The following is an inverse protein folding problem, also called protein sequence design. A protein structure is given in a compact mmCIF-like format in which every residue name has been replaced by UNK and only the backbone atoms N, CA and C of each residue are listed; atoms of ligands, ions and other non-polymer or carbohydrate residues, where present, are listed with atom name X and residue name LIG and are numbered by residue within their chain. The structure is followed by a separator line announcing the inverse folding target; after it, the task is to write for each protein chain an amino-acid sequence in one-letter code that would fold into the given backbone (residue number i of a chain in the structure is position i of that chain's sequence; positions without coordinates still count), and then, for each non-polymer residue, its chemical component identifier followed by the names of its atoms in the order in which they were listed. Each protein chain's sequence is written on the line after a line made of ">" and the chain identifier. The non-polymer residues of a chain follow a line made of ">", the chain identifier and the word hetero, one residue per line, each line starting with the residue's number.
data_IF_722662824599
#
_entry.id   IF_722662824599
#
_cell.length_a   1.000
_cell.length_b   1.000
_cell.length_c   1.000
_cell.angle_alpha   90.00
_cell.angle_beta   90.00
_cell.angle_gamma   90.00
#
_symmetry.space_group_name_H-M   'P 1'
#
loop_
_entity.id
_entity.type
_entity.pdbx_description
1 polymer ?
#
# COMPACT_ATOMS: atom_id res chain seq x y z
N UNK A 1 -2.18 -12.35 -5.49
CA UNK A 1 -2.13 -13.69 -5.49
C UNK A 1 -3.42 -14.67 -4.87
N UNK A 2 -3.43 -14.48 -3.45
CA UNK A 2 -4.51 -15.97 -2.79
C UNK A 2 -5.79 -15.51 -3.88
N UNK A 3 -6.72 -14.64 -4.48
CA UNK A 3 -7.53 -14.93 -5.48
C UNK A 3 -7.34 -15.52 -6.52
N UNK A 4 -6.63 -15.11 -6.84
CA UNK A 4 -5.85 -15.77 -8.36
C UNK A 4 -5.67 -17.36 -8.04
N UNK A 5 -5.22 -17.57 -7.18
CA UNK A 5 -5.31 -19.43 -6.72
C UNK A 5 -6.78 -19.44 -6.59
N UNK A 6 -7.31 -18.86 -5.79
CA UNK A 6 -8.90 -19.69 -6.00
C UNK A 6 -9.54 -19.77 -6.99
N UNK A 7 -9.30 -19.09 -7.87
CA UNK A 7 -9.95 -18.37 -9.24
C UNK A 7 -9.67 -19.56 -10.26
N UNK A 8 -8.55 -19.84 -10.17
CA UNK A 8 -7.42 -20.71 -11.11
C UNK A 8 -7.89 -22.13 -10.86
N UNK A 9 -7.90 -22.58 -9.42
CA UNK A 9 -8.49 -23.65 -9.11
C UNK A 9 -10.03 -24.13 -9.02
N UNK A 10 -10.72 -23.12 -9.25
CA UNK A 10 -12.31 -22.90 -8.99
C UNK A 10 -12.34 -23.70 -10.64
N UNK A 11 -11.62 -22.96 -11.65
CA UNK A 11 -11.78 -23.23 -12.96
C UNK A 11 -11.21 -24.52 -13.14
N UNK A 12 -10.50 -25.46 -12.83
CA UNK A 12 -9.70 -26.53 -12.84
C UNK A 12 -10.86 -27.40 -12.31
N UNK A 13 -11.53 -27.41 -11.28
CA UNK A 13 -12.18 -28.11 -11.03
C UNK A 13 -13.61 -27.98 -11.49
N UNK A 14 -14.14 -26.88 -11.84
CA UNK A 14 -15.41 -26.80 -12.60
C UNK A 14 -15.05 -27.55 -13.89
N UNK A 15 -13.82 -27.18 -14.37
CA UNK A 15 -13.68 -28.06 -16.04
C UNK A 15 -13.42 -29.45 -15.78
N UNK A 16 -13.48 -29.77 -14.53
CA UNK A 16 -12.88 -31.40 -13.79
C UNK A 16 -11.50 -31.81 -14.95
N UNK A 17 -10.47 -31.02 -15.27
CA UNK A 17 -9.36 -30.84 -15.83
C UNK A 17 -8.03 -31.09 -14.09
N UNK A 18 -8.35 -31.09 -13.25
CA UNK A 18 -7.62 -31.25 -12.05
C UNK A 18 -8.01 -30.98 -10.89
N UNK A 19 -7.79 -31.46 -9.97
CA UNK A 19 -7.72 -31.75 -8.63
C UNK A 19 -6.01 -30.87 -7.83
N UNK A 20 -6.68 -29.13 -7.31
CA UNK A 20 -5.52 -28.71 -6.95
C UNK A 20 -4.77 -29.48 -5.62
N UNK A 21 -3.21 -29.66 -5.66
CA UNK A 21 -2.74 -30.57 -4.69
C UNK A 21 -2.96 -29.36 -3.72
N UNK A 22 -2.97 -29.99 -2.14
CA UNK A 22 -2.99 -29.00 -0.65
C UNK A 22 -2.22 -29.15 -0.83
N UNK A 23 -1.14 -28.40 -0.30
CA UNK A 23 0.22 -28.18 0.37
C UNK A 23 0.46 -28.64 1.70
N UNK A 24 0.90 -30.72 1.20
CA UNK A 24 1.43 -31.15 2.18
C UNK A 24 2.26 -30.17 3.60
N UNK A 25 1.99 -29.87 4.56
CA UNK A 25 2.64 -29.23 5.98
C UNK A 25 3.21 -27.72 5.59
N UNK A 26 2.70 -26.97 5.44
CA UNK A 26 2.34 -26.18 5.44
C UNK A 26 1.41 -25.33 6.12
N UNK A 27 1.84 -24.73 7.34
CA UNK A 27 0.69 -23.40 8.07
C UNK A 27 1.52 -22.19 8.23
N UNK A 28 0.58 -21.27 8.24
CA UNK A 28 0.92 -20.29 8.00
C UNK A 28 1.05 -19.28 9.21
N UNK A 29 0.45 -19.87 10.65
CA UNK A 29 1.43 -19.84 11.62
C UNK A 29 2.92 -19.44 12.18
N UNK A 30 3.63 -20.94 11.77
CA UNK A 30 4.57 -21.61 11.20
C UNK A 30 5.78 -20.17 10.70
N UNK A 31 5.02 -20.09 9.28
CA UNK A 31 5.44 -19.16 8.55
C UNK A 31 5.64 -17.62 9.33
N UNK A 32 4.75 -17.50 9.77
CA UNK A 32 4.56 -15.85 10.51
C UNK A 32 5.52 -15.63 11.51
N UNK A 33 5.72 -16.83 12.62
CA UNK A 33 6.96 -16.79 13.68
C UNK A 33 7.76 -17.03 13.02
N UNK A 34 8.27 -17.51 11.79
CA UNK A 34 10.00 -17.93 11.27
C UNK A 34 10.21 -16.57 10.51
N UNK A 35 9.27 -15.95 9.87
CA UNK A 35 9.11 -14.43 9.17
C UNK A 35 9.93 -13.15 10.34
N UNK A 36 9.05 -13.09 11.71
CA UNK A 36 9.25 -12.55 13.04
C UNK A 36 10.84 -12.92 13.41
N UNK A 37 10.95 -14.08 13.02
CA UNK A 37 12.60 -14.72 13.96
C UNK A 37 13.44 -14.44 13.09
N UNK A 38 13.39 -14.21 11.97
CA UNK A 38 14.44 -14.02 10.86
C UNK A 38 14.57 -12.44 10.93
N UNK A 39 13.36 -11.85 11.06
CA UNK A 39 13.12 -10.28 10.41
C UNK A 39 13.92 -9.53 11.66
N UNK A 40 13.61 -10.12 13.16
CA UNK A 40 13.84 -9.22 14.31
C UNK A 40 14.57 -8.22 14.37
N UNK A 41 15.95 -8.19 13.61
CA UNK A 41 16.90 -7.18 13.77
C UNK A 41 16.21 -5.68 12.86
N UNK A 42 16.01 -6.59 12.03
CA UNK A 42 15.22 -5.30 10.88
C UNK A 42 13.79 -4.22 11.23
N UNK A 43 12.87 -5.63 12.33
CA UNK A 43 11.91 -4.92 13.12
C UNK A 43 12.39 -4.12 13.91
N UNK A 44 13.39 -4.34 14.53
CA UNK A 44 14.22 -3.27 15.77
C UNK A 44 14.25 -1.92 15.09
N UNK A 45 15.37 -2.09 14.25
CA UNK A 45 15.91 -0.99 13.44
C UNK A 45 14.34 0.18 13.17
N UNK A 46 13.50 -0.74 12.25
CA UNK A 46 12.44 0.02 11.75
C UNK A 46 11.58 0.52 12.89
N UNK A 47 11.40 -0.10 14.48
CA UNK A 47 10.65 0.26 15.20
C UNK A 47 11.27 1.72 16.04
N UNK A 48 12.40 1.87 15.70
CA UNK A 48 13.37 2.71 16.23
C UNK A 48 13.48 3.92 15.18
N UNK A 49 13.39 3.65 14.01
CA UNK A 49 12.99 4.55 13.32
C UNK A 49 11.63 5.15 13.46
N UNK A 50 10.48 4.03 13.36
CA UNK A 50 9.63 5.06 13.60
C UNK A 50 8.95 5.89 14.97
N UNK A 51 9.51 5.67 15.99
CA UNK A 51 9.50 5.62 17.15
C UNK A 51 10.30 7.56 17.34
N UNK A 52 11.24 7.68 16.33
CA UNK A 52 11.85 9.36 16.86
C UNK A 52 11.13 9.96 15.42
N UNK A 53 10.44 9.46 14.15
CA UNK A 53 9.46 10.25 13.53
C UNK A 53 8.14 10.25 13.85
N UNK A 54 7.75 9.49 15.15
CA UNK A 54 6.40 9.68 15.27
C UNK A 54 5.58 10.87 15.84
N UNK A 55 6.48 11.45 16.25
CA UNK A 55 6.11 13.02 16.97
C UNK A 55 6.14 14.25 16.09
N UNK A 56 6.72 13.77 14.86
CA UNK A 56 6.95 14.93 13.75
C UNK A 56 6.12 14.40 12.47
N UNK A 57 4.99 13.44 12.83
CA UNK A 57 4.11 12.74 11.62
C UNK A 57 3.16 13.71 11.51
N UNK A 58 2.74 13.88 10.39
CA UNK A 58 1.05 14.63 10.52
C UNK A 58 -0.05 13.46 10.53
N UNK A 59 -1.06 13.85 10.97
CA UNK A 59 -2.51 13.06 10.37
C UNK A 59 -2.73 13.11 8.96
N UNK A 60 -3.66 12.46 8.35
CA UNK A 60 -4.30 12.38 6.99
C UNK A 60 -4.43 13.57 6.50
N UNK A 61 -4.85 13.96 5.28
CA UNK A 61 -5.36 15.15 4.12
C UNK A 61 -6.59 15.60 5.08
N UNK A 62 -6.67 16.82 5.52
CA UNK A 62 -7.77 17.62 6.19
C UNK A 62 -8.70 18.06 4.61
N UNK A 63 -9.89 16.99 4.38
CA UNK A 63 -10.24 17.36 3.24
C UNK A 63 -11.48 17.81 3.69
N UNK A 64 -12.09 18.87 3.08
CA UNK A 64 -13.48 19.27 3.35
C UNK A 64 -14.67 18.08 3.32
N UNK A 65 -15.30 18.00 4.39
CA UNK A 65 -16.02 16.71 3.94
C UNK A 65 -17.81 17.23 4.42
N UNK A 66 -18.59 17.44 3.80
CA UNK A 66 -20.18 16.68 3.42
C UNK A 66 -21.01 16.37 4.76
N UNK A 67 -20.73 15.25 5.61
CA UNK A 67 -20.75 15.10 6.68
C UNK A 67 -20.26 14.25 7.26
N UNK A 68 -19.83 14.41 8.77
CA UNK A 68 -18.84 13.88 9.48
C UNK A 68 -19.51 11.90 9.36
N UNK A 69 -18.24 11.35 9.02
CA UNK A 69 -18.29 9.72 9.33
C UNK A 69 -18.80 9.18 10.36
N UNK A 70 -19.11 9.97 11.35
CA UNK A 70 -19.54 9.16 12.70
C UNK A 70 -21.03 9.43 12.71
N UNK A 71 -21.73 10.24 11.95
CA UNK A 71 -23.20 10.32 11.69
C UNK A 71 -23.53 9.36 10.65
N UNK A 72 -23.25 8.83 9.64
CA UNK A 72 -23.23 8.03 9.06
C UNK A 72 -24.14 6.69 9.08
N UNK A 73 -25.43 6.69 9.86
CA UNK A 73 -25.67 5.46 9.94
C UNK A 73 -25.44 3.93 9.22
N UNK A 74 -25.55 4.12 7.59
CA UNK A 74 -25.59 3.53 6.66
C UNK A 74 -24.65 4.05 5.63
N UNK A 75 -23.22 3.17 5.23
CA UNK A 75 -22.44 4.48 4.38
C UNK A 75 -22.63 3.47 3.32
N UNK A 76 -22.78 4.39 2.12
CA UNK A 76 -22.76 3.87 0.77
C UNK A 76 -21.57 3.75 0.13
N UNK A 77 -21.37 2.89 -0.54
CA UNK A 77 -20.02 3.68 -1.01
C UNK A 77 -20.30 3.54 -3.15
N UNK A 78 -19.50 4.07 -3.49
CA UNK A 78 -19.85 4.69 -5.02
C UNK A 78 -18.52 4.85 -5.76
N UNK A 79 -18.20 4.37 -6.83
CA UNK A 79 -16.74 3.46 -7.58
C UNK A 79 -16.91 4.57 -8.60
N UNK A 80 -15.73 5.23 -8.70
CA UNK A 80 -15.89 5.95 -10.25
C UNK A 80 -14.68 5.76 -10.90
N UNK A 81 -14.95 5.21 -12.66
CA UNK A 81 -14.00 4.69 -13.28
C UNK A 81 -13.24 5.30 -14.44
N UNK A 82 -12.15 5.71 -14.55
CA UNK A 82 -11.53 6.37 -15.45
C UNK A 82 -10.30 4.89 -16.24
N UNK A 83 -10.56 4.96 -17.59
CA UNK A 83 -9.90 4.44 -18.49
C UNK A 83 -8.87 5.16 -19.47
N UNK A 84 -7.19 5.02 -19.15
CA UNK A 84 -6.58 5.12 -19.68
C UNK A 84 -6.29 4.54 -20.90
N UNK A 85 -6.12 5.36 -22.06
CA UNK A 85 -5.79 4.68 -23.20
C UNK A 85 -4.55 4.61 -23.03
N UNK A 86 -4.08 2.77 -24.01
CA UNK A 86 -3.17 2.25 -24.00
C UNK A 86 -1.74 2.95 -24.70
N UNK A 87 -1.83 4.35 -25.77
CA UNK A 87 -0.82 4.88 -25.90
C UNK A 87 -0.68 5.73 -25.00
N UNK A 88 -1.61 6.69 -23.67
CA UNK A 88 -0.99 7.27 -22.80
C UNK A 88 -0.36 7.08 -21.87
N UNK A 89 -1.18 5.20 -21.70
CA UNK A 89 0.03 4.46 -20.93
C UNK A 89 1.45 4.19 -20.75
N UNK A 90 1.54 3.85 -21.99
CA UNK A 90 2.62 3.76 -22.97
C UNK A 90 3.99 4.81 -22.54
N UNK A 91 3.47 6.24 -23.17
CA UNK A 91 4.14 7.17 -23.04
C UNK A 91 4.66 7.86 -21.55
N UNK A 92 3.66 7.21 -20.37
CA UNK A 92 3.39 7.62 -18.82
C UNK A 92 5.24 6.57 -18.48
N UNK A 93 5.23 5.31 -19.17
CA UNK A 93 5.70 4.60 -18.44
C UNK A 93 7.50 4.81 -19.32
N UNK A 94 6.95 5.45 -20.35
CA UNK A 94 8.56 5.61 -21.27
C UNK A 94 8.91 7.12 -20.16
N UNK A 95 8.22 8.10 -19.68
CA UNK A 95 8.63 8.64 -19.26
C UNK A 95 9.02 8.66 -17.95
N UNK A 96 8.30 7.48 -16.84
CA UNK A 96 8.89 7.08 -16.04
C UNK A 96 10.12 6.80 -15.71
N UNK A 97 10.43 6.01 -16.97
CA UNK A 97 12.11 5.15 -17.03
C UNK A 97 13.14 6.12 -17.62
N UNK A 98 12.63 7.36 -18.10
CA UNK A 98 13.90 8.55 -18.61
C UNK A 98 14.13 8.72 -17.13
N UNK A 99 13.12 9.07 -16.07
CA UNK A 99 13.04 9.94 -14.65
C UNK A 99 13.51 8.99 -14.07
N UNK A 100 14.30 7.44 -14.18
CA UNK A 100 14.96 6.53 -13.38
C UNK A 100 13.87 6.19 -12.49
N UNK A 101 12.37 6.15 -12.07
CA UNK A 101 11.25 5.79 -11.36
C UNK A 101 10.14 4.89 -12.38
N UNK A 102 9.05 4.88 -11.35
CA UNK A 102 8.20 3.93 -11.72
C UNK A 102 6.96 4.27 -12.10
N UNK A 103 6.20 3.54 -12.99
CA UNK A 103 4.89 4.85 -13.13
C UNK A 103 4.12 4.63 -12.09
N UNK A 104 4.06 3.92 -10.80
CA UNK A 104 3.44 3.56 -9.20
C UNK A 104 3.80 4.92 -8.62
N UNK A 105 5.33 5.19 -8.93
CA UNK A 105 5.67 6.80 -8.22
C UNK A 105 5.50 7.60 -8.45
N UNK A 106 4.96 8.08 -10.18
CA UNK A 106 4.68 9.24 -10.80
C UNK A 106 2.70 9.47 -10.48
N UNK A 107 2.01 8.11 -10.21
CA UNK A 107 0.96 8.18 -9.92
C UNK A 107 0.58 8.42 -8.49
N UNK A 108 1.12 7.68 -7.80
CA UNK A 108 1.47 8.28 -6.39
C UNK A 108 1.73 9.60 -6.42
N UNK A 109 2.98 10.42 -6.85
CA UNK A 109 3.22 12.07 -6.90
C UNK A 109 1.47 12.64 -7.30
N UNK A 110 1.00 12.23 -8.43
CA UNK A 110 0.10 12.73 -8.98
C UNK A 110 -0.75 12.46 -7.82
N UNK A 111 -1.37 11.50 -7.20
CA UNK A 111 -2.19 11.48 -6.40
C UNK A 111 -2.19 12.43 -4.63
N UNK A 112 -1.17 12.37 -4.44
CA UNK A 112 -0.49 13.44 -3.25
C UNK A 112 -0.64 14.75 -3.47
N UNK A 113 -0.47 15.24 -5.21
CA UNK A 113 -0.81 16.66 -5.34
C UNK A 113 -2.36 17.11 -5.76
N UNK A 114 -2.91 16.38 -6.05
CA UNK A 114 -4.82 16.13 -5.69
C UNK A 114 -4.71 16.53 -4.65
N UNK A 115 -4.96 15.41 -4.15
CA UNK A 115 -4.67 15.69 -2.12
C UNK A 115 -4.60 17.13 -1.45
N UNK A 116 -3.48 17.53 -1.85
CA UNK A 116 -3.07 18.78 -1.64
C UNK A 116 -3.58 20.23 -1.82
N UNK A 117 -4.23 19.72 -3.56
CA UNK A 117 -5.30 20.86 -4.03
C UNK A 117 -6.39 20.90 -3.21
N UNK A 118 -6.70 19.82 -2.49
CA UNK A 118 -8.16 19.84 -2.19
C UNK A 118 -8.40 19.67 -0.38
N UNK A 119 -6.94 19.64 0.19
CA UNK A 119 -6.51 19.47 1.66
C UNK A 119 -5.91 21.10 2.19
N UNK A 120 -6.58 21.29 3.30
CA UNK A 120 -6.22 22.62 4.08
C UNK A 120 -4.54 22.32 5.08
N UNK A 121 -4.35 20.96 4.72
CA UNK A 121 -2.99 20.76 5.15
C UNK A 121 -1.68 20.17 3.99
N UNK A 122 -0.79 20.63 3.70
CA UNK A 122 -0.19 20.51 2.63
C UNK A 122 1.14 19.31 2.98
N UNK A 123 1.17 18.79 4.18
CA UNK A 123 1.68 17.85 4.54
C UNK A 123 0.44 16.76 5.14
N UNK A 124 0.80 15.38 4.62
CA UNK A 124 -0.76 14.26 5.44
C UNK A 124 0.03 12.90 4.79
N UNK A 125 -0.40 12.40 5.73
CA UNK A 125 -0.13 10.96 5.62
C UNK A 125 -1.42 9.99 4.86
N UNK A 126 -0.70 8.97 4.25
CA UNK A 126 -1.50 7.46 3.07
C UNK A 126 -1.25 6.65 3.34
N UNK A 127 -2.57 5.71 3.49
CA UNK A 127 -2.16 4.56 3.98
C UNK A 127 -1.90 3.83 2.77
N UNK A 128 -1.06 2.73 2.60
CA UNK A 128 -0.60 1.88 1.01
C UNK A 128 -0.33 0.84 1.77
N UNK A 129 -1.36 -0.21 0.99
CA UNK A 129 -1.50 -1.67 1.24
C UNK A 129 -0.05 -1.98 0.21
N UNK A 130 1.07 -2.93 1.31
CA UNK A 130 2.11 -3.65 0.87
C UNK A 130 2.16 -5.21 0.66
N UNK A 131 2.49 -5.62 -0.16
CA UNK A 131 2.00 -7.05 -0.40
C UNK A 131 3.11 -7.51 -0.26
N UNK A 132 3.51 -8.33 0.83
CA UNK A 132 4.74 -8.80 1.23
C UNK A 132 4.68 -10.08 1.61
N UNK A 133 4.67 -10.81 0.66
CA UNK A 133 4.67 -12.54 0.44
C UNK A 133 6.19 -12.75 0.23
N UNK A 134 7.00 -13.68 1.21
CA UNK A 134 8.31 -14.02 1.16
C UNK A 134 8.58 -14.88 0.12
N UNK A 135 8.52 -14.10 -1.77
CA UNK A 135 9.08 -15.53 -2.76
C UNK A 135 9.86 -16.28 -2.83
N UNK A 136 11.04 -16.01 -1.32
CA UNK A 136 12.03 -17.28 -1.58
C UNK A 136 11.42 -18.44 -0.84
N UNK A 137 10.56 -18.26 -0.64
CA UNK A 137 10.19 -19.77 0.38
C UNK A 137 9.11 -20.63 -0.49
N UNK A 138 9.89 -21.91 -0.71
CA UNK A 138 8.95 -23.02 -1.06
C UNK A 138 7.41 -23.47 -1.11
N UNK A 139 6.75 -23.78 -2.68
CA UNK A 139 5.54 -22.92 -2.71
C UNK A 139 4.66 -22.05 -1.91
N UNK A 140 5.27 -21.38 -1.59
CA UNK A 140 4.16 -20.08 -1.25
C UNK A 140 3.54 -19.35 -1.95
N UNK A 141 3.64 -19.61 -3.56
CA UNK A 141 2.81 -19.34 -4.77
C UNK A 141 1.31 -20.18 -4.51
N UNK A 142 1.49 -21.05 -3.54
CA UNK A 142 0.05 -21.44 -3.73
C UNK A 142 -0.71 -21.58 -2.89
N UNK A 143 -0.25 -20.82 -1.57
CA UNK A 143 -0.53 -20.78 -0.86
C UNK A 143 -1.65 -19.70 -0.45
N UNK A 144 -2.94 -19.67 -0.07
CA UNK A 144 -4.16 -18.80 0.25
C UNK A 144 -3.98 -18.16 1.86
N UNK A 145 -3.34 -16.63 1.78
CA UNK A 145 -3.56 -16.35 3.58
C UNK A 145 -3.13 -14.69 2.68
N UNK A 146 -3.40 -13.84 3.75
CA UNK A 146 -3.63 -12.28 3.71
C UNK A 146 -1.80 -12.46 4.13
N UNK A 147 -1.47 -12.00 3.28
CA UNK A 147 0.09 -11.15 3.29
C UNK A 147 0.04 -10.00 3.01
N UNK A 148 -0.74 -9.08 3.65
CA UNK A 148 -1.16 -7.82 3.04
C UNK A 148 -0.04 -7.22 4.24
N UNK A 149 0.48 -6.36 4.51
CA UNK A 149 1.18 -4.99 5.36
C UNK A 149 0.44 -3.95 5.13
N UNK A 150 0.94 -3.00 5.91
CA UNK A 150 0.03 -1.55 5.55
C UNK A 150 1.41 -0.92 6.09
N UNK A 151 1.71 0.13 4.71
CA UNK A 151 2.60 1.13 4.84
C UNK A 151 2.02 2.41 4.78
N UNK A 152 2.44 3.29 5.52
CA UNK A 152 2.66 5.21 5.75
C UNK A 152 3.37 5.65 5.32
N UNK A 153 3.03 6.10 4.49
CA UNK A 153 3.55 6.88 3.27
C UNK A 153 3.40 8.41 3.98
N UNK A 154 4.16 9.10 4.27
CA UNK A 154 4.11 10.98 4.68
C UNK A 154 4.51 11.15 3.38
N UNK A 155 3.17 12.48 2.67
CA UNK A 155 3.62 13.08 1.50
C UNK A 155 3.76 14.77 2.24
N UNK A 156 4.81 15.25 2.03
CA UNK A 156 5.04 16.41 1.93
C UNK A 156 4.82 17.63 0.80
N UNK A 157 4.20 18.47 0.74
CA UNK A 157 3.74 19.52 -0.20
C UNK A 157 4.02 20.55 -0.16
N UNK A 158 4.88 20.93 1.15
CA UNK A 158 5.05 22.44 1.49
C UNK A 158 5.86 23.35 0.54
N UNK A 159 6.58 22.65 0.35
CA UNK A 159 7.76 23.08 -0.67
C UNK A 159 7.60 23.92 -2.32
N UNK A 160 7.68 24.92 -3.01
CA UNK A 160 7.29 25.17 -4.03
C UNK A 160 8.15 24.59 -4.82
N UNK A 161 8.04 23.49 -5.84
CA UNK A 161 9.03 22.56 -6.32
C UNK A 161 8.76 21.89 -7.72
N UNK A 162 9.25 21.78 -8.53
CA UNK A 162 8.68 21.23 -9.36
C UNK A 162 8.21 19.59 -9.48
N UNK A 163 7.95 19.78 -10.72
CA UNK A 163 7.19 18.11 -10.91
C UNK A 163 7.73 16.85 -10.18
N UNK A 164 9.10 17.24 -11.08
CA UNK A 164 10.32 16.34 -11.30
C UNK A 164 10.65 15.77 -9.62
N UNK A 165 11.41 17.74 -8.77
CA UNK A 165 11.48 17.67 -7.77
C UNK A 165 11.09 16.80 -6.63
N UNK A 166 9.07 16.55 -6.97
CA UNK A 166 8.49 16.12 -5.66
C UNK A 166 8.55 14.83 -6.10
N UNK A 167 8.57 14.18 -7.51
CA UNK A 167 8.89 13.21 -7.90
C UNK A 167 10.21 12.22 -7.11
N UNK A 168 11.22 12.93 -6.83
CA UNK A 168 12.38 12.31 -6.47
C UNK A 168 12.27 12.50 -5.09
N UNK A 169 11.12 13.43 -4.60
CA UNK A 169 11.25 13.39 -2.54
C UNK A 169 10.28 12.29 -2.66
N UNK A 170 9.13 12.35 -3.56
CA UNK A 170 8.01 10.76 -3.37
C UNK A 170 9.18 9.53 -3.58
N UNK A 171 9.76 9.29 -4.32
CA UNK A 171 10.19 8.25 -3.96
C UNK A 171 11.47 7.80 -3.41
N UNK A 172 12.35 8.85 -2.50
CA UNK A 172 12.92 8.79 -1.85
C UNK A 172 12.33 8.42 -0.83
N UNK A 173 11.30 9.13 0.11
CA UNK A 173 10.24 8.47 0.97
C UNK A 173 9.59 7.45 1.00
N UNK A 174 9.60 7.01 -0.36
CA UNK A 174 8.60 5.67 -0.36
C UNK A 174 9.44 4.93 -0.46
N UNK A 175 10.72 4.81 -0.58
CA UNK A 175 12.10 3.79 -0.28
C UNK A 175 12.38 3.60 1.50
N UNK A 176 12.81 4.88 1.79
CA UNK A 176 12.65 4.80 3.41
C UNK A 176 11.50 3.85 4.24
N UNK A 177 10.23 4.43 3.46
CA UNK A 177 9.19 3.78 4.33
C UNK A 177 9.32 2.30 4.43
N UNK A 178 9.71 1.71 3.25
CA UNK A 178 9.80 0.47 2.89
C UNK A 178 10.91 -0.22 3.85
N UNK A 179 12.24 0.49 3.16
CA UNK A 179 12.79 0.05 4.20
C UNK A 179 12.62 0.31 5.77
N UNK A 180 11.71 0.42 5.96
CA UNK A 180 11.11 0.28 7.58
C UNK A 180 9.81 -0.40 7.83
N UNK A 181 9.10 -1.13 6.36
CA UNK A 181 8.35 -1.46 6.91
C UNK A 181 7.92 -2.64 7.59
N UNK A 182 8.59 -3.41 8.37
CA UNK A 182 8.63 -4.57 9.38
C UNK A 182 7.95 -3.83 10.44
N UNK A 183 8.45 -2.77 10.97
CA UNK A 183 7.51 -2.36 11.78
C UNK A 183 6.10 -1.30 11.22
N UNK A 184 5.23 -2.53 11.02
CA UNK A 184 3.81 -1.97 10.19
C UNK A 184 3.18 -0.62 10.36
N UNK A 185 2.54 -0.09 9.19
CA UNK A 185 1.78 1.01 10.08
C UNK A 185 0.78 0.92 10.86
N UNK A 186 -0.12 -0.49 10.49
CA UNK A 186 -0.87 -0.63 12.03
C UNK A 186 -0.14 -0.18 13.04
N UNK A 187 1.25 -0.45 13.68
CA UNK A 187 1.98 -0.24 14.77
C UNK A 187 1.54 1.41 14.48
N UNK A 188 2.27 2.09 13.94
CA UNK A 188 2.67 3.45 13.65
C UNK A 188 1.00 4.54 13.97
N UNK A 189 0.21 3.45 13.75
CA UNK A 189 -1.22 3.84 13.28
C UNK A 189 -1.76 4.15 14.54
N UNK A 190 -1.29 3.19 15.58
CA UNK A 190 -1.62 2.89 17.21
C UNK A 190 -0.81 3.64 17.94
N UNK A 191 0.36 3.91 17.95
CA UNK A 191 1.24 4.69 18.62
C UNK A 191 0.56 6.52 18.48
N UNK A 192 0.54 6.26 16.96
CA UNK A 192 -0.21 7.81 16.50
C UNK A 192 -1.57 8.29 17.50
N UNK A 193 -2.20 7.24 17.32
CA UNK A 193 -3.57 7.27 18.13
C UNK A 193 -3.37 7.28 19.85
N UNK A 194 -2.43 7.40 20.10
CA UNK A 194 -2.30 7.80 21.69
C UNK A 194 -2.07 9.01 21.64
N UNK A 195 -1.68 9.42 21.10
CA UNK A 195 -0.75 10.60 20.46
C UNK A 195 -1.93 11.94 20.54
N UNK A 196 -2.77 11.56 19.74
CA UNK A 196 -3.81 12.12 19.08
C UNK A 196 -5.78 10.88 19.49
N UNK A 197 -5.91 11.27 20.98
CA UNK A 197 -6.83 10.55 21.15
C UNK A 197 -8.33 11.18 20.78
N UNK A 198 -8.51 12.40 20.00
CA UNK A 198 -9.62 12.96 19.59
C UNK A 198 -9.40 11.83 18.20
N UNK A 199 -8.91 11.86 17.59
CA UNK A 199 -8.95 11.67 16.12
C UNK A 199 -9.41 9.86 15.87
N UNK A 200 -10.14 9.48 15.07
CA UNK A 200 -10.68 8.41 14.85
C UNK A 200 -10.22 7.67 14.02
N UNK A 201 -9.92 8.63 13.03
CA UNK A 201 -9.03 7.70 11.94
C UNK A 201 -8.21 8.73 11.19
N UNK A 202 -6.41 8.33 11.44
CA UNK A 202 -5.36 8.84 11.41
C UNK A 202 -5.36 8.80 9.86
N UNK A 203 -5.41 7.76 9.12
CA UNK A 203 -4.71 8.13 7.30
C UNK A 203 -5.91 7.51 6.84
N UNK A 204 -6.87 8.64 6.50
CA UNK A 204 -8.17 7.84 5.70
C UNK A 204 -7.66 7.53 4.73
N UNK A 205 -7.00 7.82 3.68
CA UNK A 205 -6.93 7.96 2.39
C UNK A 205 -5.88 6.97 2.32
N UNK A 206 -6.28 6.10 0.84
CA UNK A 206 -5.37 4.94 0.44
C UNK A 206 -5.30 5.30 -0.74
N UNK A 207 -3.98 4.91 -1.32
CA UNK A 207 -3.29 4.62 -2.42
C UNK A 207 -3.37 3.36 -2.89
N UNK A 208 -3.61 2.76 -3.69
CA UNK A 208 -3.39 1.02 -3.90
C UNK A 208 -2.80 1.37 -5.55
N UNK A 209 -2.06 0.79 -6.05
CA UNK A 209 -1.53 0.26 -6.79
C UNK A 209 -0.93 -1.06 -7.61
N UNK A 210 -1.57 -1.58 -8.36
CA UNK A 210 -1.84 -3.36 -8.81
C UNK A 210 -1.35 -3.03 -10.29
N UNK A 211 0.06 -2.42 -10.32
CA UNK A 211 0.05 -2.27 -11.55
C UNK A 211 1.02 -3.83 -12.14
N UNK A 212 0.75 -3.79 -13.49
CA UNK A 212 1.91 -5.40 -14.03
C UNK A 212 1.02 -6.65 -13.43
N UNK A 213 0.46 -6.70 -12.49
CA UNK A 213 -0.11 -8.24 -11.82
C UNK A 213 -1.66 -8.11 -12.59
N UNK A 214 -1.57 -9.19 -13.61
CA UNK A 214 -2.94 -9.30 -14.28
C UNK A 214 -3.98 -10.54 -13.16
N UNK A 215 -5.01 -9.50 -12.99
CA UNK A 215 -5.85 -10.55 -11.78
C UNK A 215 -5.89 -11.99 -12.46
N UNK A 216 -6.16 -11.77 -13.89
CA UNK A 216 -6.80 -13.44 -14.22
C UNK A 216 -6.11 -13.43 -15.64
N UNK A 217 -4.94 -14.76 -15.70
CA UNK A 217 -4.49 -14.88 -17.23
C UNK A 217 -5.47 -14.53 -18.64
N UNK A 218 -4.93 -13.90 -19.24
CA UNK A 218 -5.62 -13.76 -20.75
C UNK A 218 -5.72 -14.96 -21.23
N UNK A 219 -6.02 -15.94 -21.18
CA UNK A 219 -6.25 -17.56 -21.74
C UNK A 219 -7.18 -17.69 -21.53
#
# INVERSE_FOLDING_TARGET
>A
QSLQIIFRDLAAIYNSEYRPAIPENWDFGIYLENEKNNKINDYRKAEKYWKSEIESLPLGPALTLRTQPETIAAPKFSRRKYLLEHKKWEKLKSLAAQYCTTPAMVLLTLYAAVLDRWSTNQSFLINMPLFDRNTEIENIDNVIADFTNVLLFHADCKENCTFYEQLQKVQNQFRESVDNSEYSGVQVVRELSKLHPGEKCIAPVVFSCNYGTPFVDDK
#
